data_IF_609792954720
#
_entry.id   IF_609792954720
#
_cell.length_a   1.000
_cell.length_b   1.000
_cell.length_c   1.000
_cell.angle_alpha   90.00
_cell.angle_beta   90.00
_cell.angle_gamma   90.00
#
_symmetry.space_group_name_H-M   'P 1'
#
loop_
_entity.id
_entity.type
_entity.pdbx_description
1 polymer ?
#
# COMPACT_ATOMS: atom_id res chain seq x y z
N UNK A 1 -12.34 -14.69 -0.98
CA UNK A 1 -10.92 -13.98 -0.60
C UNK A 1 -11.19 -12.15 -1.28
N UNK A 2 -11.14 -11.69 -0.38
CA UNK A 2 -11.44 -10.03 -0.31
C UNK A 2 -10.17 -9.36 0.11
N UNK A 3 -9.18 -8.34 -1.15
CA UNK A 3 -8.31 -7.54 -1.15
C UNK A 3 -8.14 -6.56 -1.08
N UNK A 4 -7.98 -6.07 -0.13
CA UNK A 4 -8.14 -4.27 -0.26
C UNK A 4 -6.32 -3.43 -1.06
N UNK A 5 -6.80 -3.31 -2.35
CA UNK A 5 -6.01 -2.59 -2.92
C UNK A 5 -5.85 -0.99 -2.72
N UNK A 6 -4.61 -0.84 -2.11
CA UNK A 6 -4.42 0.42 -1.27
C UNK A 6 -3.62 1.36 -2.24
N UNK A 7 -3.61 1.69 -3.79
CA UNK A 7 -3.07 2.67 -4.82
C UNK A 7 -3.82 3.65 -5.43
N UNK A 8 -3.91 4.47 -6.15
CA UNK A 8 -4.35 5.75 -7.45
C UNK A 8 -4.21 5.13 -8.37
N UNK A 9 -3.25 4.95 -9.09
CA UNK A 9 -2.72 4.47 -10.44
C UNK A 9 -2.01 3.39 -10.78
N UNK A 10 -2.24 3.02 -12.46
CA UNK A 10 -1.70 2.06 -12.79
C UNK A 10 -2.13 0.70 -11.92
N UNK A 11 -2.90 0.43 -12.04
CA UNK A 11 -3.54 -0.60 -11.00
C UNK A 11 -3.75 -1.66 -11.97
N UNK A 12 -3.99 -1.79 -13.24
CA UNK A 12 -5.05 -2.34 -14.15
C UNK A 12 -4.51 -3.99 -13.69
N UNK A 13 -3.01 -3.88 -14.06
CA UNK A 13 -2.50 -5.51 -13.72
C UNK A 13 -2.54 -6.22 -12.56
N UNK A 14 -2.29 -5.13 -11.72
CA UNK A 14 -2.85 -5.60 -10.08
C UNK A 14 -3.77 -6.50 -10.09
N UNK A 15 -5.12 -5.61 -10.89
CA UNK A 15 -6.68 -6.22 -10.53
C UNK A 15 -6.42 -7.42 -11.44
N UNK A 16 -5.94 -7.45 -12.44
CA UNK A 16 -5.65 -8.37 -13.07
C UNK A 16 -5.34 -9.81 -12.69
N UNK A 17 -4.34 -9.95 -12.39
CA UNK A 17 -3.84 -10.09 -11.17
C UNK A 17 -4.69 -11.06 -10.42
N UNK A 18 -4.79 -10.57 -9.63
CA UNK A 18 -6.00 -11.04 -8.51
C UNK A 18 -7.23 -11.46 -8.84
N UNK A 19 -7.88 -10.87 -10.04
CA UNK A 19 -9.13 -11.75 -10.27
C UNK A 19 -8.72 -12.79 -11.43
N UNK A 20 -7.58 -13.25 -11.12
CA UNK A 20 -7.29 -14.41 -12.01
C UNK A 20 -7.24 -15.35 -11.40
N UNK A 21 -7.19 -15.18 -10.39
CA UNK A 21 -6.61 -16.16 -9.15
C UNK A 21 -8.30 -16.41 -8.15
N UNK A 22 -8.99 -15.95 -8.36
CA UNK A 22 -11.02 -15.89 -7.73
C UNK A 22 -10.86 -14.97 -6.55
N UNK A 23 -9.72 -13.77 -6.41
CA UNK A 23 -9.71 -12.69 -5.24
C UNK A 23 -10.45 -11.42 -5.80
N UNK A 24 -11.90 -11.18 -4.96
CA UNK A 24 -12.48 -10.00 -5.28
C UNK A 24 -11.44 -8.95 -4.29
N UNK A 25 -11.56 -7.58 -5.42
CA UNK A 25 -10.79 -6.31 -5.10
C UNK A 25 -11.30 -5.01 -5.14
N UNK A 26 -11.07 -4.72 -3.31
CA UNK A 26 -11.79 -3.37 -3.31
C UNK A 26 -10.33 -2.59 -3.16
N UNK A 27 -10.54 -1.32 -4.41
CA UNK A 27 -9.93 -0.33 -4.70
C UNK A 27 -9.73 0.78 -3.11
N UNK A 28 -9.32 1.11 -2.48
CA UNK A 28 -9.56 1.39 -1.19
C UNK A 28 -8.40 2.02 -0.85
N UNK A 29 -8.28 3.51 -0.25
CA UNK A 29 -7.42 3.66 0.58
C UNK A 29 -8.17 4.52 2.44
N UNK A 30 -9.27 4.55 2.35
CA UNK A 30 -10.08 4.40 3.56
C UNK A 30 -10.11 3.07 4.72
N UNK A 31 -9.38 3.50 5.83
CA UNK A 31 -8.93 2.11 6.82
C UNK A 31 -10.21 1.36 6.81
N UNK A 32 -11.32 2.40 7.27
CA UNK A 32 -12.68 0.92 7.62
C UNK A 32 -13.08 0.62 6.55
N UNK A 33 -13.12 0.87 5.36
CA UNK A 33 -13.38 -0.31 4.15
C UNK A 33 -12.11 -1.50 3.88
N UNK A 34 -11.26 -1.11 4.17
CA UNK A 34 -9.71 -1.69 4.00
C UNK A 34 -10.02 -2.77 4.78
N UNK A 35 -10.26 -2.57 6.45
CA UNK A 35 -10.21 -3.78 7.26
C UNK A 35 -11.72 -4.15 7.01
N UNK A 36 -12.37 -4.55 6.18
CA UNK A 36 -13.11 -5.34 5.93
C UNK A 36 -12.86 -6.43 4.82
N UNK A 37 -11.40 -6.30 4.38
CA UNK A 37 -10.78 -7.44 3.82
C UNK A 37 -9.84 -8.25 4.67
N UNK A 38 -9.79 -9.52 3.58
CA UNK A 38 -9.00 -10.79 4.61
C UNK A 38 -7.81 -10.09 4.27
N UNK A 39 -7.34 -9.01 3.72
CA UNK A 39 -5.83 -8.71 3.41
C UNK A 39 -5.99 -7.58 2.24
N UNK A 40 -4.31 -7.05 2.47
CA UNK A 40 -3.89 -5.79 1.83
C UNK A 40 -3.04 -6.13 0.59
N UNK A 41 -3.23 -5.31 -0.73
CA UNK A 41 -2.09 -5.70 -1.26
C UNK A 41 -1.82 -3.89 -1.48
N UNK A 42 -0.23 -3.54 -1.11
CA UNK A 42 0.61 -2.27 -1.29
C UNK A 42 1.50 -1.81 -2.98
N UNK A 43 0.83 -1.34 -3.88
CA UNK A 43 0.98 -1.59 -4.71
C UNK A 43 2.33 -1.17 -5.34
N UNK A 44 2.72 -1.40 -6.48
CA UNK A 44 4.32 -0.19 -6.88
C UNK A 44 3.69 1.38 -7.14
N UNK A 45 4.54 2.26 -6.71
CA UNK A 45 4.27 3.48 -7.43
C UNK A 45 5.88 4.98 -7.62
N UNK A 46 5.64 5.70 -7.17
CA UNK A 46 7.09 6.61 -7.21
C UNK A 46 7.83 6.94 -6.27
N UNK A 47 8.48 7.82 -5.63
CA UNK A 47 8.91 7.91 -4.99
C UNK A 47 8.16 7.93 -3.02
N UNK A 48 8.89 7.56 -1.98
CA UNK A 48 8.42 7.82 -0.54
C UNK A 48 9.14 9.14 -0.31
N UNK A 49 8.18 9.90 0.63
CA UNK A 49 8.95 10.87 1.25
C UNK A 49 9.64 10.15 2.39
N UNK A 50 10.85 11.28 1.91
CA UNK A 50 11.70 10.61 2.94
C UNK A 50 11.92 10.76 3.85
N UNK A 51 11.12 11.72 4.83
CA UNK A 51 10.77 11.88 6.42
C UNK A 51 10.45 10.74 7.10
N UNK A 52 10.00 9.60 6.45
CA UNK A 52 9.56 8.18 6.79
C UNK A 52 11.26 7.47 7.21
N UNK A 53 12.05 7.52 6.56
CA UNK A 53 13.24 7.17 7.06
C UNK A 53 14.26 7.97 7.49
N UNK A 54 14.05 9.36 7.42
CA UNK A 54 14.47 10.30 8.40
C UNK A 54 15.76 11.09 7.49
N UNK A 55 15.78 10.82 6.55
CA UNK A 55 16.24 11.43 5.65
C UNK A 55 15.91 12.59 4.75
N UNK A 56 16.68 14.10 3.96
CA UNK A 56 16.67 14.72 3.37
C UNK A 56 15.88 14.08 1.28
N UNK A 57 15.55 15.05 0.69
CA UNK A 57 14.84 14.82 -0.59
C UNK A 57 16.55 15.02 -1.24
N UNK A 58 17.13 13.95 -1.28
CA UNK A 58 18.20 14.01 -1.93
C UNK A 58 18.17 12.51 -3.49
N UNK A 59 17.74 13.51 -4.40
CA UNK A 59 17.93 12.78 -5.97
C UNK A 59 16.30 12.02 -6.23
N UNK A 60 15.60 11.81 -4.96
CA UNK A 60 14.21 11.54 -5.06
C UNK A 60 13.15 12.44 -6.31
N UNK A 61 12.06 12.23 -6.61
CA UNK A 61 10.93 12.47 -7.52
C UNK A 61 10.42 13.50 -6.17
N UNK A 62 9.36 14.13 -6.56
CA UNK A 62 8.65 14.51 -5.38
C UNK A 62 7.60 13.65 -5.28
N UNK A 63 7.71 13.21 -3.81
CA UNK A 63 6.19 12.42 -3.60
C UNK A 63 5.38 12.40 -3.41
N UNK A 64 4.32 11.46 -3.47
CA UNK A 64 2.95 12.00 -2.84
C UNK A 64 2.78 11.92 -1.49
N UNK A 65 2.72 12.93 -0.84
CA UNK A 65 2.64 12.69 0.59
C UNK A 65 1.19 12.22 1.23
N UNK A 66 0.23 12.61 0.38
CA UNK A 66 -1.11 12.15 0.80
C UNK A 66 -1.26 10.71 0.62
N UNK A 67 -0.79 10.36 -0.34
CA UNK A 67 -0.73 8.75 -0.82
C UNK A 67 0.06 8.26 0.07
N UNK A 68 1.23 8.39 0.68
CA UNK A 68 2.70 7.82 1.36
C UNK A 68 1.44 7.74 3.05
N UNK A 69 1.26 9.00 3.24
CA UNK A 69 -0.37 8.99 4.49
C UNK A 69 -1.17 7.86 4.94
N UNK A 70 -1.91 8.10 3.51
CA UNK A 70 -2.83 7.13 3.29
C UNK A 70 -2.55 5.62 3.27
N UNK A 71 -1.46 5.54 2.58
CA UNK A 71 -0.66 3.97 2.84
C UNK A 71 -0.43 4.01 4.14
N UNK A 72 0.45 4.62 4.51
CA UNK A 72 0.58 4.22 6.15
C UNK A 72 -0.37 3.82 7.30
N UNK A 73 -1.87 4.41 7.38
CA UNK A 73 -2.67 4.58 8.44
C UNK A 73 -3.16 3.19 7.62
N UNK A 74 -3.40 2.95 6.79
CA UNK A 74 -4.33 1.45 6.28
C UNK A 74 -2.99 0.30 6.22
N UNK A 75 -1.85 0.61 6.02
CA UNK A 75 -0.67 -0.33 6.83
C UNK A 75 -0.83 -0.37 7.75
N UNK A 76 -0.54 0.45 9.05
CA UNK A 76 -0.62 0.14 10.16
C UNK A 76 -1.69 -0.51 10.77
N UNK A 77 -3.31 -0.21 10.33
CA UNK A 77 -4.80 -0.48 10.37
C UNK A 77 -4.16 -2.15 10.51
N UNK A 78 -3.65 -2.64 9.41
CA UNK A 78 -3.63 -4.02 9.22
C UNK A 78 -2.50 -5.31 10.27
N UNK A 79 -1.12 -4.49 10.11
CA UNK A 79 -0.22 -4.65 10.95
C UNK A 79 -0.87 -4.82 12.37
N UNK A 80 -1.51 -4.04 13.09
CA UNK A 80 -2.37 -3.85 14.40
C UNK A 80 -3.06 -4.85 14.49
N UNK A 81 -4.14 -5.11 13.31
CA UNK A 81 -5.11 -6.54 12.97
C UNK A 81 -4.42 -7.71 13.03
N UNK A 82 -3.04 -7.76 12.57
CA UNK A 82 -2.39 -9.24 12.69
C UNK A 82 -3.51 -9.54 10.83
N UNK A 83 -3.39 -8.81 10.34
CA UNK A 83 -3.32 -9.27 8.87
C UNK A 83 -2.65 -9.10 7.85
N UNK A 84 -2.65 -10.31 6.71
CA UNK A 84 -1.97 -10.35 5.73
C UNK A 84 -1.54 -9.19 4.91
N UNK A 85 -0.55 -8.70 4.40
CA UNK A 85 0.59 -7.57 4.15
C UNK A 85 1.55 -7.87 2.68
N UNK A 86 0.69 -7.87 1.96
CA UNK A 86 1.65 -8.12 0.31
C UNK A 86 2.20 -6.71 -0.11
N UNK A 87 3.31 -6.46 0.04
CA UNK A 87 4.34 -5.16 -0.83
C UNK A 87 4.42 -5.57 -1.97
N UNK A 88 4.76 -4.53 -3.38
CA UNK A 88 4.59 -4.83 -4.32
C UNK A 88 5.51 -2.91 -4.91
N UNK A 89 7.45 -3.44 -5.38
CA UNK A 89 8.05 -2.73 -5.55
C UNK A 89 7.99 -1.47 -4.13
N UNK A 90 7.53 -0.20 -4.73
CA UNK A 90 7.47 0.59 -3.61
C UNK A 90 6.58 -0.24 -2.84
N UNK A 91 5.47 -0.75 -2.59
CA UNK A 91 4.80 -1.23 -1.57
C UNK A 91 5.58 -2.03 -0.45
N UNK A 92 6.89 -2.99 -1.07
CA UNK A 92 7.58 -3.29 -0.13
C UNK A 92 8.67 -2.36 0.42
N UNK A 93 8.86 -1.27 -0.07
CA UNK A 93 9.93 -0.34 0.67
C UNK A 93 9.10 0.42 1.63
N UNK A 94 7.31 0.05 1.48
CA UNK A 94 6.76 0.86 2.63
C UNK A 94 6.58 0.05 3.68
N UNK A 95 6.66 -1.14 4.08
CA UNK A 95 6.53 -1.99 4.77
C UNK A 95 7.99 -2.36 5.46
N UNK A 96 8.57 -2.08 4.73
CA UNK A 96 10.30 -1.95 5.20
C UNK A 96 10.63 -0.64 6.39
N UNK A 97 10.17 0.51 5.62
CA UNK A 97 10.20 1.44 6.30
C UNK A 97 9.35 1.33 7.26
N UNK A 98 7.95 1.10 7.44
CA UNK A 98 7.52 1.31 8.91
C UNK A 98 7.64 0.35 9.68
N UNK A 99 8.61 -0.69 9.24
CA UNK A 99 9.27 -1.54 10.50
C UNK A 99 10.61 -1.21 11.05
N UNK A 100 11.74 -0.21 10.61
CA UNK A 100 12.58 0.16 10.89
C UNK A 100 13.32 -1.07 10.36
#
# INVERSE_FOLDING_TARGET
>A
MKVALAGTESLTNYIAALKANDIEVINTLDVEEALKCDGLLLPGGGDMDPKYYGEEMNGSEEPDRELDKAQWDVLDAFVKGKKPVLGICRGMQLINVYFG
#
